data_IF_413054774114
#
_entry.id   IF_413054774114
#
_cell.length_a   1.000
_cell.length_b   1.000
_cell.length_c   1.000
_cell.angle_alpha   90.00
_cell.angle_beta   90.00
_cell.angle_gamma   90.00
#
_symmetry.space_group_name_H-M   'P 1'
#
loop_
_entity.id
_entity.type
_entity.pdbx_description
1 polymer ?
#
# COMPACT_ATOMS: atom_id res chain seq x y z
N UNK A 1 -11.74 4.52 -20.97
CA UNK A 1 -11.90 5.92 -20.33
C UNK A 1 -10.50 5.89 -20.54
N UNK A 2 -9.83 5.78 -21.45
CA UNK A 2 -8.44 6.41 -21.94
C UNK A 2 -8.22 7.68 -22.05
N UNK A 3 -7.66 8.75 -21.77
CA UNK A 3 -8.09 10.13 -22.31
C UNK A 3 -8.88 11.14 -21.48
N UNK A 4 -8.68 11.55 -19.97
CA UNK A 4 -8.54 12.65 -19.80
C UNK A 4 -7.51 13.50 -19.45
N UNK A 5 -6.25 12.78 -18.83
CA UNK A 5 -5.16 13.51 -18.85
C UNK A 5 -3.76 13.42 -20.15
N UNK A 6 -3.20 14.39 -20.55
CA UNK A 6 -2.05 13.76 -21.51
C UNK A 6 -0.94 12.57 -20.90
N UNK A 7 -0.24 11.78 -22.24
CA UNK A 7 0.30 11.12 -22.22
C UNK A 7 1.40 11.21 -21.55
N UNK A 8 1.94 12.20 -20.54
CA UNK A 8 2.64 12.30 -19.93
C UNK A 8 2.07 11.90 -18.15
N UNK A 9 1.07 11.85 -17.87
CA UNK A 9 0.34 11.29 -16.95
C UNK A 9 0.44 9.72 -16.85
N UNK A 10 1.65 9.14 -16.31
CA UNK A 10 2.23 8.21 -16.10
C UNK A 10 2.70 8.77 -14.58
N UNK A 11 2.45 10.02 -14.34
CA UNK A 11 3.11 10.52 -13.20
C UNK A 11 1.45 10.83 -11.82
N UNK A 12 0.64 10.28 -11.78
CA UNK A 12 -0.38 10.27 -11.01
C UNK A 12 0.44 9.39 -9.88
N UNK A 13 0.68 8.54 -9.85
CA UNK A 13 1.29 8.00 -8.71
C UNK A 13 2.15 8.59 -7.90
N UNK A 14 3.17 9.49 -8.64
CA UNK A 14 4.13 10.18 -7.90
C UNK A 14 3.53 11.42 -7.29
N UNK A 15 2.96 11.96 -8.12
CA UNK A 15 2.21 13.70 -7.74
C UNK A 15 1.58 12.91 -6.55
N UNK A 16 0.58 12.03 -6.21
CA UNK A 16 0.05 11.05 -4.82
C UNK A 16 1.01 10.92 -3.90
N UNK A 17 2.79 9.79 -4.48
CA UNK A 17 3.46 9.78 -3.05
C UNK A 17 4.31 11.52 -2.94
N UNK A 18 4.15 12.06 -3.35
CA UNK A 18 4.72 13.34 -3.14
C UNK A 18 4.08 14.39 -2.51
N UNK A 19 3.20 14.29 -2.43
CA UNK A 19 1.90 14.83 -2.02
C UNK A 19 1.83 14.35 0.19
N UNK A 20 1.75 12.93 0.01
CA UNK A 20 1.73 12.30 1.13
C UNK A 20 2.83 12.30 1.95
N UNK A 21 4.30 12.87 1.07
CA UNK A 21 5.25 12.31 2.10
C UNK A 21 5.51 14.13 2.73
N UNK A 22 4.86 15.17 1.75
CA UNK A 22 5.40 16.68 2.09
C UNK A 22 3.81 16.77 3.06
N UNK A 23 2.44 16.37 3.28
CA UNK A 23 1.52 16.99 3.92
C UNK A 23 1.27 15.77 5.04
N UNK A 24 1.50 14.46 4.72
CA UNK A 24 1.14 13.01 5.65
C UNK A 24 0.19 12.38 5.26
N UNK A 25 0.39 11.04 5.57
CA UNK A 25 -0.64 10.17 4.55
C UNK A 25 -1.62 10.40 4.96
N UNK A 26 -1.80 10.28 6.67
CA UNK A 26 -3.27 11.34 6.93
C UNK A 26 -4.10 12.02 6.22
N UNK A 27 -4.15 12.88 6.18
CA UNK A 27 -4.31 13.72 5.02
C UNK A 27 -4.70 13.72 3.47
N UNK A 28 -3.52 13.07 2.42
CA UNK A 28 -3.63 13.00 1.47
C UNK A 28 -4.47 11.33 0.73
N UNK A 29 -4.36 10.12 1.67
CA UNK A 29 -4.93 9.38 1.78
C UNK A 29 -6.66 9.34 1.96
N UNK A 30 -7.04 10.04 2.82
CA UNK A 30 -8.29 9.84 2.56
C UNK A 30 -8.91 11.09 1.41
N UNK A 31 -7.97 12.17 1.46
CA UNK A 31 -8.73 12.83 0.29
C UNK A 31 -8.83 12.20 -1.35
N UNK A 32 -7.62 11.78 -1.66
CA UNK A 32 -7.53 10.82 -2.35
C UNK A 32 -8.81 9.41 -2.96
N UNK A 33 -8.85 9.18 -1.99
CA UNK A 33 -9.49 7.80 -1.49
C UNK A 33 -11.68 8.28 -1.77
N UNK A 34 -11.34 9.60 -1.25
CA UNK A 34 -12.73 10.29 -1.28
C UNK A 34 -13.23 10.12 -3.03
N UNK A 35 -12.35 11.00 -3.44
CA UNK A 35 -12.23 11.30 -4.75
C UNK A 35 -12.30 9.95 -5.55
N UNK A 36 -11.51 9.06 -5.20
CA UNK A 36 -11.87 7.76 -6.04
C UNK A 36 -13.34 6.99 -5.75
N UNK A 37 -13.46 7.31 -4.68
CA UNK A 37 -14.77 6.59 -4.28
C UNK A 37 -16.04 6.86 -5.19
N UNK A 38 -15.90 8.54 -5.16
CA UNK A 38 -17.05 9.14 -5.90
C UNK A 38 -17.32 9.24 -7.50
N UNK A 39 -15.95 9.09 -7.91
CA UNK A 39 -15.57 9.57 -9.02
C UNK A 39 -15.11 8.17 -10.44
N UNK A 40 -14.63 7.06 -9.59
CA UNK A 40 -14.38 5.81 -9.89
C UNK A 40 -15.13 4.67 -10.64
N UNK A 41 -14.99 4.01 -11.59
CA UNK A 41 -16.31 3.25 -12.30
C UNK A 41 -15.89 1.70 -11.97
N UNK A 42 -14.68 1.82 -11.10
CA UNK A 42 -14.32 0.56 -10.19
C UNK A 42 -15.33 0.22 -8.94
N UNK A 43 -16.22 1.40 -8.46
CA UNK A 43 -16.74 1.51 -7.11
C UNK A 43 -18.35 1.84 -6.99
N UNK A 44 -18.38 2.54 -7.80
CA UNK A 44 -19.55 3.53 -8.26
C UNK A 44 -20.70 2.61 -8.91
N UNK A 45 -22.04 1.87 -8.29
CA UNK A 45 -23.23 1.63 -8.71
C UNK A 45 -23.10 1.36 -10.06
N UNK A 46 -24.20 0.27 -10.79
CA UNK A 46 -24.68 0.44 -11.96
C UNK A 46 -23.22 0.48 -13.35
N UNK A 47 -21.95 0.38 -12.83
CA UNK A 47 -20.91 0.32 -13.43
C UNK A 47 -20.29 -1.10 -13.31
N UNK A 48 -20.55 -2.29 -14.61
CA UNK A 48 -20.22 -3.06 -14.67
C UNK A 48 -18.56 -3.47 -14.23
N UNK A 49 -18.35 -3.89 -13.15
CA UNK A 49 -16.70 -4.35 -12.91
C UNK A 49 -16.07 -5.27 -13.70
N UNK A 50 -15.16 -4.98 -15.01
CA UNK A 50 -14.83 -5.95 -16.30
C UNK A 50 -13.27 -6.18 -15.81
N UNK A 51 -12.92 -7.11 -16.52
CA UNK A 51 -11.08 -7.49 -16.36
C UNK A 51 -10.72 -6.38 -17.67
N UNK A 52 -10.96 -5.81 -18.07
CA UNK A 52 -10.75 -4.75 -18.52
C UNK A 52 -10.47 -3.19 -18.30
N UNK A 53 -11.62 -2.96 -17.27
CA UNK A 53 -11.81 -1.81 -16.62
C UNK A 53 -10.38 -2.07 -15.24
N UNK A 54 -10.10 -2.91 -14.77
CA UNK A 54 -8.96 -3.31 -13.87
C UNK A 54 -7.60 -3.67 -14.49
N UNK A 55 -7.42 -3.26 -16.06
CA UNK A 55 -6.47 -4.00 -16.45
C UNK A 55 -5.30 -2.55 -16.17
N UNK A 56 -4.08 -2.71 -16.12
CA UNK A 56 -2.71 -1.87 -15.84
C UNK A 56 -2.05 -1.97 -17.13
N UNK A 57 -1.11 -1.37 -17.37
CA UNK A 57 -0.09 -1.49 -18.65
C UNK A 57 1.19 -2.50 -17.83
N UNK A 58 1.46 -3.49 -19.06
CA UNK A 58 2.03 -4.51 -18.00
C UNK A 58 3.45 -4.17 -18.69
N UNK A 59 4.20 -3.40 -18.73
CA UNK A 59 5.43 -2.73 -18.26
C UNK A 59 5.17 -2.26 -17.21
N UNK A 60 4.84 -1.26 -16.86
CA UNK A 60 4.65 -0.61 -15.41
C UNK A 60 4.46 -1.97 -14.32
N UNK A 61 3.49 -2.66 -14.60
CA UNK A 61 3.52 -3.79 -13.65
C UNK A 61 4.58 -4.73 -12.99
N UNK A 62 5.31 -4.57 -14.38
CA UNK A 62 6.35 -5.76 -14.86
C UNK A 62 7.86 -4.89 -13.96
N UNK A 63 7.84 -3.84 -13.97
CA UNK A 63 8.67 -2.89 -13.65
C UNK A 63 8.50 -2.36 -11.84
N UNK A 64 7.31 -2.34 -11.89
CA UNK A 64 7.00 -2.01 -10.33
C UNK A 64 7.76 -2.48 -9.11
N UNK A 65 7.85 -4.00 -9.59
CA UNK A 65 8.65 -4.53 -8.15
C UNK A 65 10.06 -4.26 -8.22
N UNK A 66 10.41 -4.10 -9.12
CA UNK A 66 12.20 -3.43 -8.87
C UNK A 66 12.19 -2.01 -8.48
N UNK A 67 11.17 -1.13 -8.73
CA UNK A 67 11.28 0.39 -8.58
C UNK A 67 10.82 0.43 -6.80
N UNK A 68 9.67 -0.49 -6.36
CA UNK A 68 9.67 -0.36 -4.84
C UNK A 68 11.09 -0.75 -4.33
N UNK A 69 11.61 -1.76 -4.69
CA UNK A 69 12.50 -2.66 -3.86
C UNK A 69 13.85 -1.44 -4.00
N UNK A 70 13.76 -0.80 -5.01
CA UNK A 70 15.00 0.26 -4.84
C UNK A 70 14.86 1.54 -4.17
N UNK A 71 13.54 1.87 -4.97
CA UNK A 71 13.37 3.16 -4.56
C UNK A 71 12.83 3.30 -3.49
N UNK A 72 12.02 2.38 -2.64
CA UNK A 72 11.63 2.53 -1.57
C UNK A 72 12.36 1.82 -0.24
N UNK A 73 12.42 0.64 -0.46
CA UNK A 73 13.15 -0.48 0.13
C UNK A 73 14.39 -0.31 0.99
N UNK A 74 15.44 -0.02 -0.31
CA UNK A 74 17.07 -0.05 0.02
C UNK A 74 17.11 0.90 0.78
N UNK A 75 16.36 2.21 0.63
CA UNK A 75 16.86 3.80 1.21
C UNK A 75 16.03 3.79 2.39
N UNK A 76 15.08 2.66 2.70
CA UNK A 76 14.31 2.64 3.93
C UNK A 76 15.29 1.78 5.15
N UNK A 77 15.29 0.80 4.59
CA UNK A 77 16.85 0.12 5.43
C UNK A 77 18.47 0.87 5.52
N UNK A 78 18.41 1.75 4.04
CA UNK A 78 19.73 2.26 4.58
C UNK A 78 19.39 3.63 5.88
N UNK A 79 18.50 4.14 6.14
CA UNK A 79 17.91 5.00 7.08
C UNK A 79 17.95 4.25 8.32
N UNK A 80 17.52 3.17 8.34
CA UNK A 80 17.36 2.58 9.61
C UNK A 80 18.84 2.02 10.65
N UNK A 81 20.05 1.91 9.72
CA UNK A 81 20.72 1.41 10.28
C UNK A 81 21.53 2.41 11.54
N UNK A 82 21.69 1.34 12.22
CA UNK A 82 22.31 2.21 13.70
C UNK A 82 23.59 2.93 13.22
N UNK A 83 23.33 4.39 14.41
CA UNK A 83 24.49 4.94 14.57
C UNK A 83 24.81 5.03 16.00
N UNK A 84 26.22 5.12 16.32
CA UNK A 84 27.46 5.25 15.29
C UNK A 84 28.16 3.66 15.08
N UNK A 85 26.93 2.84 15.30
CA UNK A 85 28.02 1.02 15.17
C UNK A 85 27.67 0.85 13.95
N UNK A 86 27.25 0.79 12.68
CA UNK A 86 27.35 0.68 11.13
C UNK A 86 27.25 1.80 10.75
N UNK A 87 27.16 3.29 10.81
CA UNK A 87 27.26 4.41 9.98
C UNK A 87 27.61 5.44 10.95
N UNK A 88 27.73 6.52 9.93
CA UNK A 88 28.15 7.88 10.81
C UNK A 88 27.13 8.73 10.95
N UNK A 89 27.16 9.53 12.02
CA UNK A 89 25.30 10.43 12.00
C UNK A 89 25.83 11.06 11.26
N UNK A 90 26.32 11.51 9.93
CA UNK A 90 26.12 12.29 8.59
C UNK A 90 25.81 11.68 7.79
N UNK A 91 25.67 10.17 7.87
CA UNK A 91 25.63 9.24 6.85
C UNK A 91 24.09 8.85 7.08
N UNK A 92 23.96 8.96 8.22
CA UNK A 92 22.63 8.35 8.58
C UNK A 92 21.36 9.82 8.64
N UNK A 93 22.11 10.70 8.66
CA UNK A 93 21.20 12.08 8.39
C UNK A 93 20.80 12.24 6.19
N UNK A 94 22.06 11.83 5.84
CA UNK A 94 22.18 11.91 4.62
C UNK A 94 21.14 10.47 4.07
N UNK A 95 21.08 9.52 4.41
CA UNK A 95 20.32 8.20 4.41
C UNK A 95 18.64 8.67 4.54
N UNK A 96 18.65 9.41 5.59
CA UNK A 96 17.17 10.11 5.82
C UNK A 96 16.78 11.14 4.61
N UNK A 97 17.18 12.29 4.24
CA UNK A 97 17.39 12.99 3.25
C UNK A 97 17.31 12.33 1.85
N UNK A 98 17.78 10.96 1.32
CA UNK A 98 17.74 10.46 0.04
C UNK A 98 16.79 9.74 0.50
N UNK A 99 15.62 9.34 1.83
CA UNK A 99 14.99 8.35 1.87
C UNK A 99 13.48 9.25 1.69
N UNK A 100 13.80 11.01 2.04
CA UNK A 100 12.31 11.52 1.79
C UNK A 100 12.06 11.86 -0.15
N UNK A 101 12.76 10.96 -0.71
CA UNK A 101 12.45 11.21 -2.40
C UNK A 101 12.04 10.22 -2.92
N UNK A 102 11.63 9.15 -1.92
CA UNK A 102 11.43 7.40 -2.24
C UNK A 102 10.30 7.68 -2.93
N UNK A 103 8.99 8.49 -3.40
CA UNK A 103 8.26 8.11 -4.40
C UNK A 103 8.80 8.48 -5.25
N UNK A 104 9.64 10.01 -5.70
CA UNK A 104 10.78 10.31 -7.08
C UNK A 104 11.33 9.22 -7.77
N UNK A 105 12.44 7.84 -6.66
CA UNK A 105 13.31 6.80 -6.88
C UNK A 105 12.12 6.06 -7.68
N UNK A 106 11.43 5.78 -6.38
CA UNK A 106 10.50 4.85 -7.22
C UNK A 106 9.75 4.46 -8.46
N UNK A 107 9.06 6.10 -8.88
CA UNK A 107 8.68 6.29 -10.33
C UNK A 107 9.97 6.27 -10.95
N UNK A 108 10.93 6.95 -10.87
CA UNK A 108 12.02 6.68 -12.00
C UNK A 108 12.54 5.67 -12.16
N UNK A 109 12.70 4.68 -11.45
CA UNK A 109 13.57 3.27 -11.49
C UNK A 109 12.54 2.25 -12.13
N UNK A 110 10.91 2.66 -11.82
CA UNK A 110 10.23 1.67 -12.33
C UNK A 110 9.87 2.34 -14.03
N UNK A 111 10.48 3.53 -13.89
CA UNK A 111 10.41 4.08 -15.75
C UNK A 111 11.55 3.96 -16.67
N UNK A 112 12.50 3.39 -15.72
CA UNK A 112 13.86 3.30 -15.92
C UNK A 112 14.29 1.61 -16.49
N UNK A 113 13.00 0.91 -15.75
CA UNK A 113 13.08 -0.55 -15.55
C UNK A 113 12.45 -0.86 -16.95
N UNK A 114 10.90 -0.28 -17.12
CA UNK A 114 10.11 -0.38 -17.97
C UNK A 114 10.43 0.07 -19.23
N UNK A 115 11.68 1.29 -19.46
CA UNK A 115 12.46 1.31 -21.05
C UNK A 115 13.09 0.81 -21.28
N UNK A 116 13.95 -0.34 -20.29
CA UNK A 116 15.39 -1.50 -20.76
C UNK A 116 14.81 -2.62 -20.93
N UNK A 117 14.21 -2.90 -19.87
CA UNK A 117 13.46 -4.57 -19.92
C UNK A 117 11.64 -4.17 -20.23
N UNK A 118 11.15 -3.44 -20.47
CA UNK A 118 10.03 -3.35 -21.40
C UNK A 118 9.50 -4.23 -22.36
N UNK A 119 8.49 -4.92 -22.78
CA UNK A 119 8.21 -5.58 -24.19
C UNK A 119 9.48 -4.52 -25.24
N UNK A 120 10.37 -4.50 -26.01
CA UNK A 120 10.50 -3.78 -27.33
C UNK A 120 9.84 -4.76 -28.52
N UNK A 121 8.09 -4.71 -28.36
CA UNK A 121 7.55 -5.20 -29.15
C UNK A 121 7.05 -4.75 -30.28
N UNK A 122 7.53 -4.72 -31.31
CA UNK A 122 6.85 -3.95 -32.42
C UNK A 122 5.45 -4.86 -33.01
N UNK A 123 4.74 -5.48 -31.87
CA UNK A 123 3.91 -6.47 -32.21
C UNK A 123 2.76 -5.53 -31.04
N UNK A 124 1.85 -5.13 -31.26
CA UNK A 124 0.74 -4.81 -30.12
C UNK A 124 0.17 -5.91 -29.61
N UNK A 125 0.47 -6.58 -28.20
CA UNK A 125 -0.98 -7.33 -28.15
C UNK A 125 -2.01 -7.64 -28.17
N UNK A 126 -2.89 -8.60 -28.77
CA UNK A 126 -4.06 -8.81 -28.80
C UNK A 126 -4.87 -8.33 -27.21
N UNK A 127 -6.08 -7.67 -27.13
CA UNK A 127 -6.80 -7.07 -25.77
C UNK A 127 -7.15 -8.55 -24.91
N UNK A 128 -7.36 -9.56 -25.42
CA UNK A 128 -7.15 -11.05 -24.96
C UNK A 128 -6.01 -11.92 -24.43
N UNK A 129 -5.03 -11.50 -25.34
CA UNK A 129 -3.37 -11.37 -24.62
C UNK A 129 -2.79 -11.38 -23.51
N UNK A 130 -3.31 -9.40 -23.36
CA UNK A 130 -3.27 -8.90 -22.27
C UNK A 130 -3.98 -9.14 -21.35
N UNK A 131 -5.13 -9.14 -21.03
CA UNK A 131 -6.14 -9.61 -20.33
C UNK A 131 -5.66 -10.45 -19.62
N UNK A 132 -4.82 -11.78 -20.22
CA UNK A 132 -4.45 -13.22 -20.09
C UNK A 132 -3.34 -12.68 -18.91
N UNK A 133 -2.58 -12.19 -19.66
CA UNK A 133 -0.98 -11.91 -18.48
C UNK A 133 -1.35 -10.75 -17.31
N UNK A 134 -2.49 -10.40 -17.28
CA UNK A 134 -2.59 -9.10 -16.02
C UNK A 134 -3.05 -9.87 -14.63
N UNK A 135 -3.75 -10.54 -14.81
CA UNK A 135 -3.97 -11.27 -13.16
C UNK A 135 -2.83 -12.11 -12.34
N UNK A 136 -1.40 -12.85 -13.35
CA UNK A 136 -0.70 -13.34 -12.80
C UNK A 136 0.53 -12.12 -12.76
N UNK A 137 0.69 -11.03 -13.04
CA UNK A 137 1.02 -9.78 -12.79
C UNK A 137 0.64 -9.14 -11.90
N UNK A 138 -0.62 -8.79 -11.46
CA UNK A 138 -0.99 -8.13 -10.97
C UNK A 138 -0.86 -8.92 -8.93
N UNK A 139 -0.79 -10.54 -9.22
CA UNK A 139 -0.83 -11.32 -8.08
C UNK A 139 0.64 -11.03 -7.54
N UNK A 140 2.10 -10.88 -8.70
CA UNK A 140 3.46 -10.78 -8.18
C UNK A 140 3.14 -9.31 -7.19
N UNK A 141 2.59 -8.44 -7.67
CA UNK A 141 3.21 -6.91 -7.24
C UNK A 141 1.64 -7.05 -5.39
N UNK A 142 0.98 -7.79 -5.13
CA UNK A 142 0.10 -7.52 -4.70
C UNK A 142 0.79 -8.97 -3.45
N UNK A 143 1.14 -9.97 -3.94
CA UNK A 143 2.46 -10.82 -2.96
C UNK A 143 3.20 -9.71 -2.51
N UNK A 144 4.46 -8.63 -3.47
CA UNK A 144 5.42 -8.25 -3.06
C UNK A 144 4.87 -7.69 -1.72
N UNK A 145 4.16 -6.44 -1.86
CA UNK A 145 3.55 -5.96 -1.20
C UNK A 145 2.86 -6.16 0.08
N UNK A 146 2.38 -7.12 -0.05
CA UNK A 146 2.13 -7.71 1.28
C UNK A 146 3.25 -8.28 1.48
N UNK A 147 4.59 -9.16 1.42
CA UNK A 147 5.64 -9.80 2.11
C UNK A 147 6.16 -8.42 2.11
N UNK A 148 6.15 -7.46 2.27
CA UNK A 148 6.76 -6.51 2.79
C UNK A 148 6.25 -5.59 4.49
N UNK A 149 4.55 -5.68 4.18
CA UNK A 149 3.87 -5.43 5.35
C UNK A 149 3.37 -5.98 6.25
N UNK A 150 3.76 -7.59 6.03
CA UNK A 150 3.07 -8.41 6.61
C UNK A 150 4.04 -8.68 7.56
N UNK A 151 5.73 -8.70 7.68
CA UNK A 151 6.53 -8.95 8.52
C UNK A 151 6.84 -7.88 9.35
N UNK A 152 6.64 -6.33 9.06
CA UNK A 152 6.31 -5.24 9.36
C UNK A 152 5.33 -5.27 10.74
N UNK A 153 4.16 -5.62 10.33
CA UNK A 153 3.30 -5.50 11.06
C UNK A 153 3.16 -6.58 12.32
N UNK A 154 3.89 -7.81 11.52
CA UNK A 154 4.34 -8.99 13.14
C UNK A 154 5.57 -8.45 13.78
N UNK A 155 6.02 -8.08 13.23
CA UNK A 155 7.57 -7.35 13.72
C UNK A 155 7.06 -6.75 15.47
N UNK A 156 6.43 -5.54 14.59
CA UNK A 156 5.61 -4.22 15.48
C UNK A 156 5.37 -4.94 16.97
N UNK A 157 4.50 -5.62 16.60
CA UNK A 157 2.97 -6.09 16.94
C UNK A 157 3.84 -7.25 18.19
N UNK A 158 4.60 -7.83 17.90
CA UNK A 158 5.59 -8.79 18.58
C UNK A 158 6.47 -8.33 19.39
N UNK A 159 7.29 -7.04 18.87
CA UNK A 159 8.09 -6.67 20.07
C UNK A 159 7.04 -5.13 20.65
N UNK A 160 5.78 -4.96 20.50
CA UNK A 160 5.51 -4.55 21.49
C UNK A 160 4.89 -5.08 22.26
N UNK A 161 4.18 -6.52 22.29
CA UNK A 161 3.55 -7.67 23.23
C UNK A 161 4.59 -8.12 23.96
N UNK A 162 5.65 -8.14 23.72
CA UNK A 162 6.81 -8.44 24.56
C UNK A 162 7.45 -7.92 25.53
N UNK A 163 7.15 -6.25 25.11
CA UNK A 163 7.19 -5.30 26.54
C UNK A 163 6.18 -5.37 27.88
N UNK A 164 5.07 -6.00 27.04
CA UNK A 164 3.59 -6.72 28.36
C UNK A 164 3.87 -7.80 28.43
N UNK A 165 4.36 -8.93 28.12
CA UNK A 165 3.92 -9.91 28.38
C UNK A 165 5.98 -10.77 29.12
N UNK A 166 6.93 -9.69 28.32
CA UNK A 166 8.16 -10.08 29.61
C UNK A 166 8.67 -8.63 29.28
N UNK A 167 8.33 -8.16 30.34
CA UNK A 167 8.96 -6.77 30.62
C UNK A 167 10.19 -6.91 31.38
N UNK A 168 11.02 -7.40 31.77
CA UNK A 168 12.08 -8.03 32.29
C UNK A 168 13.07 -8.30 31.22
N UNK A 169 12.99 -8.61 30.36
CA UNK A 169 13.45 -8.88 29.20
C UNK A 169 14.34 -7.10 28.50
N UNK A 170 13.81 -6.17 28.88
CA UNK A 170 13.58 -4.76 28.60
C UNK A 170 14.12 -3.81 29.83
N UNK A 171 14.39 -2.55 29.17
CA UNK A 171 15.03 -1.94 30.40
C UNK A 171 13.86 -0.95 30.29
N UNK A 172 13.40 -0.21 31.31
CA UNK A 172 12.02 0.23 31.64
C UNK A 172 11.84 1.41 30.39
N UNK A 173 12.91 2.14 30.07
CA UNK A 173 12.33 3.46 29.14
C UNK A 173 12.05 2.07 27.80
N UNK A 174 12.43 0.91 27.23
CA UNK A 174 11.99 0.36 26.47
C UNK A 174 10.64 -0.02 26.57
N UNK A 175 10.43 -0.40 27.68
CA UNK A 175 9.17 -1.00 28.38
C UNK A 175 8.32 -0.27 27.61
N UNK A 176 8.35 0.98 28.49
CA UNK A 176 7.38 2.54 28.12
C UNK A 176 7.03 3.17 26.60
N UNK A 177 8.15 2.94 25.94
CA UNK A 177 8.16 3.67 24.57
C UNK A 177 7.57 2.10 23.68
N UNK A 178 7.78 0.98 23.64
CA UNK A 178 7.32 -0.01 23.13
C UNK A 178 6.01 -0.50 23.17
N UNK A 179 5.37 -0.14 24.22
CA UNK A 179 4.00 -0.58 25.55
C UNK A 179 3.04 -0.19 24.61
N UNK A 180 2.49 -1.22 23.53
CA UNK A 180 1.44 -1.21 22.07
C UNK A 180 0.69 0.36 22.98
N UNK A 181 -0.09 0.45 24.18
CA UNK A 181 -0.84 2.25 23.93
C UNK A 181 0.08 3.11 23.43
N UNK A 182 1.52 2.97 23.98
CA UNK A 182 2.68 4.60 23.87
C UNK A 182 2.68 4.09 22.38
N UNK A 183 2.90 2.75 21.74
CA UNK A 183 3.58 3.03 20.30
C UNK A 183 2.38 2.89 19.18
N UNK A 184 1.50 2.86 19.36
CA UNK A 184 0.17 2.60 18.25
C UNK A 184 -1.01 3.96 18.37
N UNK A 185 -1.30 3.60 20.07
CA UNK A 185 -2.56 4.77 20.21
C UNK A 185 -1.67 6.61 20.19
N UNK A 186 -2.14 7.19 19.52
CA UNK A 186 -2.21 8.73 19.41
C UNK A 186 -2.52 9.59 20.96
N UNK A 187 -2.65 10.44 21.08
CA UNK A 187 -3.13 11.22 22.07
C UNK A 187 -4.45 11.75 21.57
N UNK A 188 -5.23 12.10 22.38
CA UNK A 188 -6.33 12.63 22.04
C UNK A 188 -6.22 13.95 21.39
N UNK A 189 -6.75 14.26 20.56
CA UNK A 189 -6.32 15.51 19.36
C UNK A 189 -7.36 16.25 20.22
N UNK A 190 -8.10 16.18 20.72
CA UNK A 190 -8.96 17.39 21.68
C UNK A 190 -8.53 17.45 23.31
N UNK A 191 -7.81 16.92 23.78
CA UNK A 191 -6.59 17.38 25.26
C UNK A 191 -5.78 18.15 25.05
N UNK A 192 -5.49 19.25 25.75
CA UNK A 192 -4.24 20.40 25.79
C UNK A 192 -3.13 19.72 26.10
N UNK A 193 -3.11 18.15 25.35
CA UNK A 193 -1.53 17.70 25.81
C UNK A 193 -0.59 18.29 24.24
N UNK A 194 0.45 18.75 24.55
CA UNK A 194 1.49 18.97 23.86
C UNK A 194 2.60 18.50 23.91
N UNK A 195 3.03 17.81 22.27
CA UNK A 195 4.18 17.22 22.65
C UNK A 195 5.60 18.00 23.51
N UNK A 196 6.52 16.89 24.71
CA UNK A 196 7.42 17.75 25.37
C UNK A 196 8.61 17.78 24.54
N UNK A 197 8.81 16.93 23.05
CA UNK A 197 9.89 17.58 22.17
C UNK A 197 9.43 17.15 21.05
N UNK A 198 10.17 17.73 19.77
CA UNK A 198 10.16 16.98 18.22
C UNK A 198 9.67 16.12 17.95
N UNK A 199 10.66 14.72 18.78
CA UNK A 199 10.78 13.73 18.39
C UNK A 199 9.65 13.21 18.94
N UNK A 200 8.87 13.59 20.18
CA UNK A 200 7.39 12.88 20.86
C UNK A 200 6.16 13.14 19.45
N UNK A 201 6.68 14.42 19.26
CA UNK A 201 5.27 15.08 18.26
C UNK A 201 5.64 14.40 16.75
N UNK A 202 6.90 13.75 16.65
CA UNK A 202 7.11 13.21 15.06
C UNK A 202 6.12 11.33 15.62
N UNK A 203 6.43 11.36 16.77
CA UNK A 203 5.80 10.10 16.83
C UNK A 203 4.28 9.94 17.04
N UNK A 204 3.46 11.14 17.84
CA UNK A 204 1.90 11.25 17.28
C UNK A 204 1.59 11.78 16.45
N UNK A 205 2.49 11.95 15.87
CA UNK A 205 2.10 12.61 14.00
C UNK A 205 2.06 11.24 13.67
N UNK A 206 3.17 10.04 13.32
CA UNK A 206 2.80 9.21 12.67
C UNK A 206 2.08 7.78 13.09
N UNK A 207 1.56 8.15 14.30
CA UNK A 207 0.29 7.52 14.56
C UNK A 207 -0.27 7.40 14.10
N UNK A 208 -1.11 8.85 14.30
CA UNK A 208 -2.68 9.31 12.91
C UNK A 208 -2.54 8.89 11.99
N UNK A 209 -1.29 9.42 10.61
CA UNK A 209 -0.69 8.83 9.57
C UNK A 209 -1.39 7.75 9.51
N UNK A 210 -0.42 6.52 10.67
CA UNK A 210 -1.24 4.99 10.56
C UNK A 210 -2.20 4.99 10.42
N UNK A 211 -2.84 5.22 11.76
CA UNK A 211 -4.41 4.76 12.25
C UNK A 211 -5.46 5.20 11.04
N UNK A 212 -5.31 6.51 10.35
CA UNK A 212 -5.83 7.28 9.49
C UNK A 212 -6.03 6.77 7.91
N UNK A 213 -4.41 6.73 7.67
CA UNK A 213 -4.59 5.51 6.45
C UNK A 213 -4.63 4.12 6.33
N UNK A 214 -4.42 3.47 7.49
CA UNK A 214 -5.28 2.20 7.14
C UNK A 214 -6.41 1.64 7.47
N UNK A 215 -7.42 2.78 8.52
CA UNK A 215 -8.83 2.88 8.02
C UNK A 215 -9.16 3.72 6.52
N UNK A 216 -8.60 4.42 6.27
CA UNK A 216 -9.04 4.60 5.06
C UNK A 216 -8.96 4.09 4.07
N UNK A 217 -7.71 3.37 3.57
CA UNK A 217 -6.98 1.91 2.73
C UNK A 217 -8.29 0.71 3.23
N UNK A 218 -8.87 -0.14 3.74
CA UNK A 218 -9.20 -0.83 4.60
C UNK A 218 -10.70 -0.66 4.08
N UNK A 219 -11.07 0.59 4.60
CA UNK A 219 -12.25 0.72 3.90
C UNK A 219 -12.93 0.86 2.51
N UNK A 220 -11.69 1.62 1.53
CA UNK A 220 -11.60 1.52 0.01
C UNK A 220 -11.57 0.23 -0.27
N UNK A 221 -10.90 -0.87 0.12
CA UNK A 221 -11.47 -1.96 0.05
C UNK A 221 -12.30 -3.32 0.23
N UNK A 222 -12.76 -2.89 1.43
CA UNK A 222 -14.13 -3.44 1.18
C UNK A 222 -15.36 -2.85 0.32
N UNK A 223 -15.14 -1.73 0.49
CA UNK A 223 -16.40 -0.93 -1.02
C UNK A 223 -16.05 -1.71 -2.19
N UNK A 224 -15.02 -1.36 -2.57
CA UNK A 224 -14.38 -2.62 -3.50
C UNK A 224 -14.58 -3.63 -4.26
N UNK A 225 -14.15 -4.22 -2.82
CA UNK A 225 -14.36 -5.68 -3.00
C UNK A 225 -15.70 -6.21 -2.58
N UNK A 226 -16.59 -6.09 -1.85
CA UNK A 226 -18.23 -6.24 -1.67
C UNK A 226 -19.24 -5.34 -2.11
N UNK A 227 -18.80 -4.55 -2.17
CA UNK A 227 -20.00 -3.01 -2.90
C UNK A 227 -20.46 -3.61 -4.29
N UNK A 228 -19.11 -4.36 -5.14
CA UNK A 228 -19.65 -4.73 -6.38
C UNK A 228 -19.73 -5.87 -6.42
N UNK A 229 -19.18 -7.31 -6.01
CA UNK A 229 -19.37 -8.84 -6.20
C UNK A 229 -19.81 -9.25 -5.11
N UNK A 230 -20.87 -8.71 -4.10
CA UNK A 230 -21.11 -9.28 -2.66
C UNK A 230 -22.01 -8.36 -1.70
N UNK A 231 -22.64 -8.83 -0.69
CA UNK A 231 -23.22 -7.96 0.58
C UNK A 231 -21.80 -8.09 1.14
N UNK A 232 -22.15 -6.87 1.96
CA UNK A 232 -21.30 -6.82 3.27
C UNK A 232 -21.40 -6.90 4.45
N UNK A 233 -21.09 -8.31 5.37
CA UNK A 233 -22.56 -8.69 6.36
C UNK A 233 -21.65 -8.75 7.74
N UNK A 234 -21.99 -9.35 8.72
CA UNK A 234 -21.30 -9.33 10.09
C UNK A 234 -20.08 -10.37 10.00
N UNK A 235 -20.28 -11.71 8.66
CA UNK A 235 -18.81 -12.97 9.03
C UNK A 235 -17.92 -11.84 8.09
N UNK A 236 -18.01 -10.64 7.09
CA UNK A 236 -17.01 -10.31 6.48
C UNK A 236 -16.65 -9.40 7.57
N UNK A 237 -17.06 -8.61 8.34
CA UNK A 237 -16.75 -7.81 9.11
C UNK A 237 -15.52 -8.47 10.09
N UNK A 238 -15.90 -9.88 10.48
CA UNK A 238 -15.09 -10.56 11.56
C UNK A 238 -13.94 -10.89 10.77
N UNK A 239 -14.19 -11.53 9.58
CA UNK A 239 -13.14 -11.74 8.73
C UNK A 239 -12.14 -10.77 8.77
N UNK A 240 -12.41 -9.44 8.23
CA UNK A 240 -11.55 -8.39 7.82
C UNK A 240 -11.30 -7.72 9.08
N UNK A 241 -11.89 -8.11 10.80
CA UNK A 241 -11.28 -7.53 11.54
C UNK A 241 -9.92 -8.76 11.60
N UNK A 242 -10.88 -10.23 11.31
CA UNK A 242 -9.18 -11.39 12.11
C UNK A 242 -8.25 -11.21 10.96
N UNK A 243 -7.87 -10.77 9.42
CA UNK A 243 -7.24 -10.20 9.03
C UNK A 243 -6.27 -9.38 9.28
N UNK A 244 -7.13 -8.33 9.56
CA UNK A 244 -6.32 -7.04 10.17
C UNK A 244 -5.39 -7.27 11.13
N UNK A 245 -5.80 -8.03 12.20
CA UNK A 245 -5.15 -8.81 13.49
C UNK A 245 -3.54 -9.34 13.31
N UNK A 246 -4.01 -10.40 11.85
CA UNK A 246 -2.74 -11.33 11.96
C UNK A 246 -1.89 -10.96 10.57
N UNK A 247 -2.48 -10.18 9.29
CA UNK A 247 -1.60 -9.31 8.12
C UNK A 247 -1.41 -8.13 8.64
N UNK A 248 -1.85 -7.26 9.25
CA UNK A 248 -2.00 -5.67 9.37
C UNK A 248 -3.01 -4.95 8.54
N UNK A 249 -3.63 -3.92 8.85
CA UNK A 249 -4.34 -3.06 7.71
C UNK A 249 -4.66 -3.37 6.27
N UNK A 250 -2.92 -2.85 6.03
CA UNK A 250 -2.70 -2.35 4.49
C UNK A 250 -2.86 -3.92 3.99
N UNK A 251 -2.03 -4.60 4.27
CA UNK A 251 -1.86 -6.08 3.69
C UNK A 251 -3.45 -6.61 3.59
N UNK A 252 -4.45 -5.96 4.46
CA UNK A 252 -5.43 -6.83 4.28
C UNK A 252 -6.40 -6.00 2.98
N UNK A 253 -6.18 -4.96 3.07
CA UNK A 253 -6.53 -3.76 1.48
C UNK A 253 -6.29 -4.75 0.61
N UNK A 254 -4.91 -4.87 0.74
CA UNK A 254 -4.40 -5.69 -0.89
C UNK A 254 -5.38 -6.75 -1.02
N UNK A 255 -5.19 -7.75 0.05
CA UNK A 255 -5.67 -8.87 0.01
C UNK A 255 -7.07 -9.02 -0.49
N UNK A 256 -8.03 -8.16 -0.05
CA UNK A 256 -8.76 -7.58 -0.51
C UNK A 256 -9.48 -6.96 -1.92
N UNK A 257 -8.72 -6.65 -2.46
CA UNK A 257 -8.35 -6.26 -3.63
C UNK A 257 -8.10 -6.88 -4.45
N UNK A 258 -7.12 -8.09 -3.96
CA UNK A 258 -6.59 -9.35 -4.76
C UNK A 258 -7.78 -9.69 -5.03
N UNK A 259 -8.45 -10.63 -4.37
CA UNK A 259 -9.67 -11.03 -4.03
C UNK A 259 -10.90 -10.75 -4.88
N UNK A 260 -11.02 -9.58 -5.26
CA UNK A 260 -11.38 -8.91 -5.92
C UNK A 260 -11.53 -9.25 -7.26
N UNK A 261 -10.20 -9.01 -7.64
CA UNK A 261 -9.69 -8.78 -8.85
C UNK A 261 -9.35 -10.17 -9.87
N UNK A 262 -9.19 -11.52 -8.75
CA UNK A 262 -9.62 -12.62 -8.77
C UNK A 262 -10.98 -13.33 -9.29
N UNK A 263 -11.81 -12.83 -8.70
CA UNK A 263 -13.19 -13.29 -8.78
C UNK A 263 -13.79 -12.51 -10.50
N UNK A 264 -13.34 -11.94 -10.61
CA UNK A 264 -13.27 -10.69 -11.63
C UNK A 264 -12.88 -11.56 -13.04
N UNK A 265 -11.62 -11.78 -13.33
CA UNK A 265 -10.92 -12.51 -14.09
C UNK A 265 -11.51 -14.08 -14.45
N UNK A 266 -11.94 -14.44 -12.98
CA UNK A 266 -12.42 -16.12 -12.95
C UNK A 266 -13.75 -16.30 -13.61
N UNK A 267 -15.00 -14.91 -13.80
CA UNK A 267 -15.82 -15.13 -14.09
C UNK A 267 -16.03 -14.66 -15.47
N UNK A 268 -15.24 -13.67 -16.09
CA UNK A 268 -14.50 -13.33 -17.25
C UNK A 268 -14.39 -14.77 -18.42
N UNK A 269 -13.47 -15.72 -17.76
CA UNK A 269 -13.14 -16.85 -18.19
C UNK A 269 -14.45 -18.24 -18.18
N UNK A 270 -14.61 -17.72 -17.65
CA UNK A 270 -16.23 -19.12 -17.52
C UNK A 270 -17.22 -18.58 -18.81
N UNK A 271 -17.06 -17.05 -18.83
CA UNK A 271 -18.35 -16.76 -19.80
C UNK A 271 -17.72 -17.21 -21.24
N UNK A 272 -16.48 -17.11 -21.45
CA UNK A 272 -15.34 -17.16 -22.56
C UNK A 272 -15.55 -18.35 -23.08
N UNK A 273 -15.17 -19.69 -21.90
CA UNK A 273 -15.53 -21.14 -22.09
C UNK A 273 -16.78 -21.29 -22.36
N UNK A 274 -17.96 -20.41 -22.12
CA UNK A 274 -19.64 -21.11 -22.54
C UNK A 274 -19.47 -20.80 -23.66
N UNK A 275 -19.33 -19.84 -24.32
CA UNK A 275 -19.14 -18.72 -25.94
C UNK A 275 -18.62 -20.05 -26.63
N UNK A 276 -17.88 -20.66 -26.52
CA UNK A 276 -17.00 -21.62 -27.32
C UNK A 276 -17.46 -22.75 -27.69
N UNK A 277 -18.67 -23.36 -26.13
CA UNK A 277 -19.27 -24.52 -26.42
C UNK A 277 -20.36 -24.37 -26.82
N UNK A 278 -20.85 -23.33 -27.20
CA UNK A 278 -22.63 -23.12 -28.05
C UNK A 278 -22.30 -22.79 -29.53
#
# INVERSE_FOLDING_TARGET
MTNLLPPFLGHSTSIYGVLFQSIGAGVIVPLYVTIYLFTSPLVTPGTPLTPSALAVDEGVLSALPVGVLLGYIVPSVAMSLPDPAMISQSAKVLAIVVWQLFPVWTNLITFVVEALLGPSTTRRPSEPETLKNQLPRLKTVYKLAMAVSVPVHIATWTLSLSTVLFPALFTPATVEAFHPLNAIVPPNPLAESKAPSVAQGAVWFLQYDYLITSFVYVFWAVVGRYGKLGGFGFTSLLDVIGRCAIMGPISTALHLLQERDEIVFAASETLTATKKNA
#
